data_IF_298553202996
#
_entry.id   IF_298553202996
#
_cell.length_a   1.000
_cell.length_b   1.000
_cell.length_c   1.000
_cell.angle_alpha   90.00
_cell.angle_beta   90.00
_cell.angle_gamma   90.00
#
_symmetry.space_group_name_H-M   'P 1'
#
loop_
_entity.id
_entity.type
_entity.pdbx_description
1 polymer ?
#
# COMPACT_ATOMS: atom_id res chain seq x y z
N UNK A 1 -9.66 -56.60 15.80
CA UNK A 1 -7.85 -56.71 16.28
C UNK A 1 -7.71 -55.97 14.91
N UNK A 2 -7.24 -54.69 15.34
CA UNK A 2 -6.67 -53.87 14.05
C UNK A 2 -4.85 -54.62 13.38
N UNK A 3 -5.28 -54.96 12.57
CA UNK A 3 -3.70 -55.29 11.88
C UNK A 3 -2.39 -54.40 11.96
N UNK A 4 -1.70 -55.03 12.55
CA UNK A 4 -0.17 -53.96 13.01
C UNK A 4 0.15 -53.33 11.54
N UNK A 5 0.02 -53.78 10.33
CA UNK A 5 0.11 -52.68 9.03
C UNK A 5 -0.67 -51.65 9.14
N UNK A 6 -2.23 -51.82 9.47
CA UNK A 6 -3.11 -50.32 8.89
C UNK A 6 -2.45 -49.59 10.39
N UNK A 7 -2.21 -49.81 11.49
CA UNK A 7 -2.18 -48.91 12.28
C UNK A 7 -0.75 -47.78 12.16
N UNK A 8 0.45 -48.59 11.16
CA UNK A 8 1.05 -47.93 10.86
C UNK A 8 0.89 -47.16 9.77
N UNK A 9 0.02 -46.90 8.63
CA UNK A 9 -0.18 -46.57 7.84
C UNK A 9 -0.98 -45.11 8.18
N UNK A 10 -1.76 -45.79 9.54
CA UNK A 10 -2.37 -44.34 9.65
C UNK A 10 -1.60 -43.42 10.92
N UNK A 11 -1.04 -43.84 11.27
CA UNK A 11 0.12 -43.17 11.75
C UNK A 11 0.70 -42.01 11.16
N UNK A 12 1.25 -42.80 9.62
CA UNK A 12 2.09 -41.86 8.73
C UNK A 12 1.58 -41.03 8.04
N UNK A 13 0.07 -41.13 8.28
CA UNK A 13 -0.54 -40.68 7.41
C UNK A 13 -0.83 -39.09 7.97
N UNK A 14 -1.60 -39.43 9.05
CA UNK A 14 -1.82 -38.40 10.65
C UNK A 14 -0.46 -37.19 10.59
N UNK A 15 0.38 -37.68 10.70
CA UNK A 15 2.05 -36.82 10.93
C UNK A 15 2.44 -35.76 9.64
N UNK A 16 1.76 -36.41 8.81
CA UNK A 16 1.98 -35.70 7.43
C UNK A 16 1.04 -34.64 7.29
N UNK A 17 0.04 -34.54 7.71
CA UNK A 17 -1.14 -33.82 7.90
C UNK A 17 -1.42 -32.88 8.42
N UNK A 18 -0.70 -33.09 10.16
CA UNK A 18 -0.01 -32.22 10.87
C UNK A 18 1.11 -31.22 10.24
N UNK A 19 1.81 -31.56 9.63
CA UNK A 19 2.92 -30.67 9.14
C UNK A 19 2.68 -29.54 8.24
N UNK A 20 1.57 -29.49 7.55
CA UNK A 20 1.21 -28.74 6.39
C UNK A 20 0.52 -28.29 6.95
N UNK A 21 -0.75 -28.08 7.87
CA UNK A 21 -1.07 -27.10 9.07
C UNK A 21 -0.07 -26.37 9.85
N UNK A 22 0.54 -26.96 10.28
CA UNK A 22 1.83 -26.07 11.00
C UNK A 22 2.63 -25.32 10.34
N UNK A 23 2.63 -25.78 9.15
CA UNK A 23 3.43 -24.50 8.08
C UNK A 23 2.48 -23.61 7.87
N UNK A 24 0.95 -23.94 7.52
CA UNK A 24 0.49 -22.60 7.17
C UNK A 24 0.14 -21.94 8.64
N UNK A 25 0.50 -22.42 9.60
CA UNK A 25 -0.14 -21.29 10.72
C UNK A 25 1.53 -20.32 11.63
N UNK A 26 2.54 -20.75 10.79
CA UNK A 26 4.04 -20.15 10.88
C UNK A 26 4.59 -19.50 10.23
N UNK A 27 3.66 -19.17 8.67
CA UNK A 27 4.16 -18.16 8.17
C UNK A 27 4.33 -16.72 8.84
N UNK A 28 5.34 -16.43 9.30
CA UNK A 28 5.83 -15.04 10.40
C UNK A 28 5.60 -13.90 9.49
N UNK A 29 5.23 -13.02 10.26
CA UNK A 29 5.32 -12.12 9.29
C UNK A 29 6.97 -11.46 9.19
N UNK A 30 7.64 -11.90 8.03
CA UNK A 30 8.95 -11.62 7.33
C UNK A 30 8.96 -10.18 7.23
N UNK A 31 9.99 -9.22 8.71
CA UNK A 31 9.68 -7.60 8.72
C UNK A 31 11.02 -7.95 7.59
N UNK A 32 10.98 -7.60 6.60
CA UNK A 32 11.99 -6.84 5.71
C UNK A 32 12.18 -5.54 6.84
N UNK A 33 13.72 -5.55 6.62
CA UNK A 33 14.82 -4.18 7.63
C UNK A 33 13.18 -2.95 7.27
N UNK A 34 12.42 -2.32 7.32
CA UNK A 34 11.62 -1.35 7.45
C UNK A 34 12.40 -0.55 8.64
N UNK A 35 13.53 0.55 7.83
CA UNK A 35 13.39 1.60 8.21
C UNK A 35 12.34 3.01 8.34
N UNK A 36 12.26 3.32 9.08
CA UNK A 36 10.88 4.27 9.05
C UNK A 36 9.96 4.74 8.13
N UNK A 37 10.88 5.23 7.09
CA UNK A 37 10.91 5.49 5.63
C UNK A 37 10.12 4.37 4.47
N UNK A 38 10.82 2.77 4.37
CA UNK A 38 10.60 1.94 3.34
C UNK A 38 9.71 1.14 3.66
N UNK A 39 8.93 0.60 2.63
CA UNK A 39 8.84 1.25 1.14
C UNK A 39 8.28 2.33 1.20
N UNK A 40 6.83 2.44 2.15
CA UNK A 40 6.06 3.15 2.38
C UNK A 40 6.42 4.14 3.46
N UNK A 41 6.72 5.33 3.54
CA UNK A 41 7.10 6.00 5.01
C UNK A 41 6.06 5.93 6.21
N UNK A 42 6.33 5.16 7.42
CA UNK A 42 5.33 5.44 8.73
C UNK A 42 4.64 6.75 9.29
N UNK A 43 4.66 7.82 8.77
CA UNK A 43 3.79 8.72 8.85
C UNK A 43 2.58 8.55 7.67
N UNK A 44 2.91 8.13 6.41
CA UNK A 44 1.70 7.86 5.62
C UNK A 44 1.00 6.76 5.99
N UNK A 45 1.43 5.53 7.01
CA UNK A 45 0.68 4.40 7.12
C UNK A 45 0.11 4.68 8.63
N UNK A 46 0.67 5.70 9.20
CA UNK A 46 -0.30 6.41 10.15
C UNK A 46 -1.57 7.12 10.16
N UNK A 47 -1.05 7.60 9.51
CA UNK A 47 -1.96 9.33 9.06
C UNK A 47 -3.35 8.76 8.75
N UNK A 48 -4.01 10.30 9.35
CA UNK A 48 -5.16 10.10 9.00
C UNK A 48 -5.96 10.75 8.55
N UNK A 49 -5.03 11.72 7.60
CA UNK A 49 -5.43 12.07 6.19
C UNK A 49 -5.80 11.63 5.24
N UNK A 50 -7.10 12.19 4.94
CA UNK A 50 -7.56 11.18 3.36
C UNK A 50 -6.07 12.05 2.04
N UNK A 51 -6.60 11.24 0.99
CA UNK A 51 -5.89 11.76 -0.13
C UNK A 51 -6.01 13.14 -0.45
N UNK A 52 -7.14 13.50 -0.64
CA UNK A 52 -7.53 15.03 -0.64
C UNK A 52 -6.81 16.14 0.17
N UNK A 53 -6.59 15.51 1.29
CA UNK A 53 -5.75 16.82 2.29
C UNK A 53 -3.82 16.25 2.36
N UNK A 54 -3.69 14.89 1.68
CA UNK A 54 -2.20 14.92 1.11
C UNK A 54 -2.08 15.62 -0.03
N UNK A 55 -3.08 16.16 -0.82
CA UNK A 55 -2.66 16.12 -2.32
C UNK A 55 -2.91 18.23 -1.93
N UNK A 56 -3.85 18.39 -1.42
CA UNK A 56 -4.10 19.91 -1.24
C UNK A 56 -2.86 20.10 -0.34
N UNK A 57 -2.45 19.28 0.56
CA UNK A 57 -1.44 19.94 1.34
C UNK A 57 0.20 19.71 0.13
N UNK A 58 0.22 19.09 -0.84
CA UNK A 58 1.40 19.33 -1.36
C UNK A 58 1.00 20.62 -2.51
N UNK A 59 -0.10 21.14 -3.00
CA UNK A 59 -0.27 22.03 -3.49
C UNK A 59 0.33 23.20 -2.93
N UNK A 60 0.19 23.23 -1.71
CA UNK A 60 0.61 24.41 -1.39
C UNK A 60 1.85 24.73 -1.17
N UNK A 61 2.65 23.13 -0.44
CA UNK A 61 3.94 22.81 0.29
C UNK A 61 4.92 22.57 -0.40
N UNK A 62 4.71 21.89 -1.43
CA UNK A 62 5.27 21.46 -2.35
C UNK A 62 4.98 21.24 -3.95
N UNK A 63 4.35 22.55 -4.38
CA UNK A 63 3.92 22.66 -5.48
C UNK A 63 4.25 22.52 -6.89
N UNK A 64 6.23 22.81 -7.13
CA UNK A 64 6.50 21.83 -8.26
C UNK A 64 6.22 20.55 -8.34
N UNK A 65 5.72 19.57 -7.01
CA UNK A 65 5.67 17.99 -7.21
C UNK A 65 3.80 17.99 -7.20
N UNK A 66 3.18 19.00 -6.67
CA UNK A 66 1.96 18.81 -7.01
C UNK A 66 1.96 19.10 -9.09
N UNK A 67 1.70 19.84 -9.24
CA UNK A 67 2.12 20.52 -10.33
C UNK A 67 2.80 19.71 -11.69
N UNK A 68 3.62 18.65 -11.34
CA UNK A 68 4.10 17.60 -11.61
C UNK A 68 3.59 16.64 -12.15
N UNK A 69 3.02 16.33 -10.95
CA UNK A 69 1.97 14.94 -10.68
C UNK A 69 0.78 15.26 -11.25
N UNK A 70 -0.13 16.26 -11.85
CA UNK A 70 -1.17 16.81 -12.14
C UNK A 70 -0.86 16.76 -13.49
N UNK A 71 0.00 17.45 -14.11
CA UNK A 71 0.78 17.18 -15.66
C UNK A 71 0.68 15.94 -16.19
N UNK A 72 1.24 14.99 -15.17
CA UNK A 72 1.42 13.86 -15.92
C UNK A 72 0.58 12.66 -15.61
N UNK A 73 -0.59 12.92 -14.17
CA UNK A 73 -2.06 12.42 -14.37
C UNK A 73 -2.47 12.65 -15.21
N UNK A 74 -3.20 14.14 -15.73
CA UNK A 74 -3.84 14.75 -16.74
C UNK A 74 -3.10 14.25 -18.13
N UNK A 75 -2.25 13.55 -18.70
CA UNK A 75 -1.75 13.23 -20.11
C UNK A 75 -1.61 11.65 -20.07
N UNK A 76 -2.31 10.65 -19.08
CA UNK A 76 -2.61 9.61 -18.64
C UNK A 76 -4.25 9.15 -19.64
N UNK A 77 -4.71 8.15 -19.84
CA UNK A 77 -5.84 7.45 -20.49
C UNK A 77 -6.95 7.88 -18.90
N UNK A 78 -8.35 8.37 -19.20
CA UNK A 78 -9.13 8.33 -18.86
C UNK A 78 -9.14 7.37 -17.01
N UNK A 79 -9.50 6.13 -17.86
CA UNK A 79 -9.18 4.75 -17.41
C UNK A 79 -7.90 4.51 -16.48
N UNK A 80 -7.14 4.87 -16.91
CA UNK A 80 -5.86 5.01 -15.49
C UNK A 80 -5.81 6.13 -14.19
N UNK A 81 -6.41 7.29 -15.08
CA UNK A 81 -7.01 8.43 -14.17
C UNK A 81 -7.69 8.02 -13.03
N UNK A 82 -8.71 7.07 -13.67
CA UNK A 82 -9.59 7.23 -12.80
C UNK A 82 -9.04 5.58 -11.87
N UNK A 83 -8.48 4.81 -12.30
CA UNK A 83 -7.91 3.36 -11.03
C UNK A 83 -6.66 4.02 -10.38
N UNK A 84 -5.74 5.06 -10.63
CA UNK A 84 -5.01 6.12 -10.03
C UNK A 84 -5.93 6.43 -8.43
N UNK A 85 -6.83 7.00 -9.08
CA UNK A 85 -7.98 7.82 -7.61
C UNK A 85 -8.43 6.57 -6.67
N UNK A 86 -9.00 5.62 -7.58
CA UNK A 86 -9.95 4.74 -6.83
C UNK A 86 -8.94 3.92 -5.64
N UNK A 87 -7.37 4.29 -6.86
CA UNK A 87 -6.42 2.55 -5.78
C UNK A 87 -5.57 3.77 -4.68
N UNK A 88 -5.65 5.07 -4.85
CA UNK A 88 -5.25 5.69 -3.70
C UNK A 88 -6.48 5.90 -2.46
N UNK A 89 -7.81 6.13 -2.98
CA UNK A 89 -8.42 6.03 -2.16
C UNK A 89 -8.63 4.82 -1.74
N UNK A 90 -8.58 3.81 -1.95
CA UNK A 90 -8.44 2.27 -1.37
C UNK A 90 -7.52 2.69 -0.18
N UNK A 91 -6.24 2.88 -0.87
CA UNK A 91 -5.05 3.06 0.48
C UNK A 91 -4.96 3.61 1.51
N UNK A 92 -6.03 4.92 1.75
CA UNK A 92 -5.89 5.59 2.72
C UNK A 92 -7.56 5.33 3.11
N UNK A 93 -8.11 3.96 2.89
CA UNK A 93 -9.30 3.97 3.16
C UNK A 93 -8.69 2.46 4.38
N UNK A 94 -7.81 2.13 4.15
CA UNK A 94 -7.29 0.96 4.93
C UNK A 94 -7.24 1.51 6.28
N UNK A 95 -7.10 0.64 7.50
CA UNK A 95 -5.94 0.98 8.57
C UNK A 95 -4.77 0.80 8.88
N UNK A 96 -3.97 0.97 10.12
CA UNK A 96 -2.13 1.14 9.92
C UNK A 96 -1.87 -0.15 9.31
N UNK A 97 -2.62 -1.69 9.69
CA UNK A 97 -2.30 -2.70 9.12
C UNK A 97 -2.28 -3.09 8.26
N UNK A 98 -3.40 -3.27 7.69
CA UNK A 98 -3.81 -2.81 5.86
C UNK A 98 -2.63 -2.09 5.42
N UNK A 99 -2.49 -1.14 5.64
CA UNK A 99 -0.84 -0.37 4.69
C UNK A 99 0.23 -1.07 4.83
N UNK A 100 0.54 -1.37 6.29
CA UNK A 100 1.80 -1.79 6.63
C UNK A 100 1.60 -3.11 5.58
N UNK A 101 1.03 -4.11 5.64
CA UNK A 101 0.66 -5.57 4.97
C UNK A 101 0.63 -5.08 3.54
N UNK A 102 0.23 -4.00 2.90
CA UNK A 102 0.41 -3.52 2.04
C UNK A 102 1.78 -3.18 0.99
N UNK A 103 1.98 -2.05 2.22
CA UNK A 103 3.81 -1.63 1.98
C UNK A 103 4.30 -2.81 2.20
N UNK A 104 4.56 -4.41 3.03
CA UNK A 104 5.29 -5.57 2.99
C UNK A 104 5.23 -5.77 1.54
N UNK A 105 3.81 -6.24 1.32
CA UNK A 105 3.40 -6.66 -0.04
C UNK A 105 4.53 -6.00 -1.60
N UNK A 106 4.26 -4.41 -1.17
CA UNK A 106 5.26 -3.69 -2.39
C UNK A 106 6.20 -4.21 -2.41
N UNK A 107 7.63 -3.94 -0.95
CA UNK A 107 8.81 -4.61 -0.99
C UNK A 107 8.74 -6.05 -1.31
N UNK A 108 7.77 -7.22 -1.35
CA UNK A 108 8.59 -8.52 -1.08
C UNK A 108 7.90 -9.10 -2.53
N UNK A 109 7.23 -8.37 -3.53
CA UNK A 109 6.25 -9.30 -4.54
C UNK A 109 6.23 -7.65 -5.65
N UNK A 110 7.66 -7.99 -6.68
CA UNK A 110 7.78 -6.56 -7.61
C UNK A 110 6.54 -6.59 -8.44
N UNK A 111 5.62 -7.68 -8.79
CA UNK A 111 4.50 -7.70 -9.39
C UNK A 111 3.12 -7.03 -8.76
N UNK A 112 3.22 -7.15 -7.87
CA UNK A 112 1.75 -6.79 -6.67
C UNK A 112 1.31 -5.75 -6.67
N UNK A 113 2.02 -4.07 -7.06
CA UNK A 113 0.94 -3.65 -7.45
C UNK A 113 1.01 -2.98 -9.05
N UNK A 114 -0.21 -3.47 -9.65
CA UNK A 114 -0.36 -3.35 -10.88
C UNK A 114 -0.83 -2.10 -11.18
N UNK A 115 -0.90 -1.23 -10.69
CA UNK A 115 -0.87 0.45 -10.90
C UNK A 115 0.46 0.81 -11.75
N UNK A 116 1.35 0.32 -10.87
CA UNK A 116 2.71 0.52 -11.24
C UNK A 116 2.88 0.02 -12.41
N UNK A 117 2.39 -0.83 -13.14
CA UNK A 117 2.68 -1.11 -14.65
C UNK A 117 1.92 -0.31 -15.70
N UNK A 118 0.15 0.30 -15.47
CA UNK A 118 0.35 1.29 -16.05
C UNK A 118 0.99 2.51 -16.17
N UNK A 119 0.86 3.35 -15.17
CA UNK A 119 1.38 4.47 -14.29
C UNK A 119 2.44 4.61 -13.40
N UNK A 120 4.23 4.28 -13.29
CA UNK A 120 4.80 4.35 -12.73
C UNK A 120 5.10 5.53 -11.83
N UNK A 121 4.28 6.53 -12.06
CA UNK A 121 4.21 7.35 -11.05
C UNK A 121 3.02 7.56 -10.47
N UNK A 122 2.05 6.89 -10.13
CA UNK A 122 0.53 6.86 -9.71
C UNK A 122 0.54 7.11 -8.24
N UNK A 123 1.79 6.85 -7.43
CA UNK A 123 2.12 7.27 -5.91
C UNK A 123 3.18 8.34 -5.89
N UNK A 124 3.39 8.99 -6.56
CA UNK A 124 4.26 10.08 -6.27
C UNK A 124 4.29 11.00 -5.61
N UNK A 125 3.02 11.69 -5.61
CA UNK A 125 2.68 12.94 -4.76
C UNK A 125 2.32 12.54 -3.73
N UNK A 126 1.99 11.02 -3.39
CA UNK A 126 1.28 10.64 -1.98
C UNK A 126 2.47 9.71 -1.60
N UNK A 127 3.12 9.09 -1.37
CA UNK A 127 4.29 7.81 -0.50
C UNK A 127 5.61 7.25 -1.46
N UNK A 128 5.26 8.23 -2.83
CA UNK A 128 6.84 7.18 -3.41
C UNK A 128 7.74 8.26 -3.46
N UNK A 129 7.47 9.52 -3.02
CA UNK A 129 8.66 10.50 -2.70
C UNK A 129 8.83 10.87 -1.38
N UNK A 130 9.21 10.34 -0.56
CA UNK A 130 9.40 10.68 1.21
C UNK A 130 9.48 11.51 1.27
N UNK A 131 10.22 13.04 0.85
CA UNK A 131 10.82 13.73 1.08
C UNK A 131 8.87 14.74 1.14
N UNK A 132 8.33 14.94 -0.13
CA UNK A 132 6.93 15.04 0.15
C UNK A 132 6.06 14.84 0.68
N UNK A 133 5.88 13.15 0.74
CA UNK A 133 4.99 12.35 2.02
C UNK A 133 5.41 13.09 3.46
N UNK A 134 6.48 13.42 3.80
CA UNK A 134 6.96 13.70 5.07
C UNK A 134 6.15 15.13 5.83
N UNK A 135 6.81 16.35 4.40
CA UNK A 135 5.89 17.51 4.59
C UNK A 135 4.66 17.67 4.37
N UNK A 136 3.85 17.03 3.47
CA UNK A 136 2.30 17.03 3.41
C UNK A 136 1.80 16.61 4.74
N UNK A 137 2.59 15.44 4.79
CA UNK A 137 1.67 14.62 5.99
C UNK A 137 1.71 15.47 7.53
N UNK A 138 2.77 16.41 7.59
CA UNK A 138 2.86 17.00 8.22
C UNK A 138 2.01 18.43 9.00
N UNK A 139 1.24 18.70 7.54
CA UNK A 139 0.30 20.26 7.75
C UNK A 139 -0.87 19.33 6.80
N UNK A 140 -0.92 18.25 6.56
CA UNK A 140 -2.90 17.74 5.78
C UNK A 140 -3.52 17.82 6.78
N UNK A 141 -3.88 17.84 8.26
CA UNK A 141 -4.93 18.24 9.01
C UNK A 141 -5.71 19.61 8.67
N UNK A 142 -4.93 20.34 7.90
CA UNK A 142 -4.93 21.86 8.01
C UNK A 142 -6.04 22.21 6.77
N UNK A 143 -6.19 20.66 5.99
CA UNK A 143 -7.37 21.07 4.51
C UNK A 143 -8.18 20.13 4.85
N UNK A 144 -9.51 20.72 3.97
CA UNK A 144 -10.68 19.72 4.24
C UNK A 144 -10.77 18.20 3.93
N UNK A 145 -11.11 17.62 4.00
CA UNK A 145 -10.71 16.19 4.28
C UNK A 145 -11.73 15.92 2.44
N UNK A 146 -11.86 14.62 1.75
CA UNK A 146 -12.38 14.50 0.88
C UNK A 146 -12.89 15.48 -0.43
N UNK A 147 -11.89 16.65 -0.43
CA UNK A 147 -12.33 17.71 -1.27
C UNK A 147 -11.36 17.67 -2.78
N UNK A 148 -13.03 16.46 -3.30
CA UNK A 148 -12.30 16.48 -4.86
C UNK A 148 -11.74 17.18 -5.83
N UNK A 149 -11.80 18.50 -5.61
CA UNK A 149 -11.58 19.71 -6.92
C UNK A 149 -10.22 19.61 -6.98
N UNK A 150 -9.54 18.88 -5.44
CA UNK A 150 -8.01 18.91 -5.61
C UNK A 150 -7.15 17.91 -7.52
N UNK A 151 -8.48 17.24 -7.60
CA UNK A 151 -8.02 16.39 -9.08
C UNK A 151 -8.36 17.13 -10.07
N UNK A 152 -8.86 18.48 -10.01
CA UNK A 152 -9.61 19.02 -11.34
C UNK A 152 -8.32 20.04 -11.59
N UNK A 153 -6.90 19.70 -12.09
CA UNK A 153 -6.45 20.82 -12.66
C UNK A 153 -6.80 21.52 -13.82
N UNK A 154 -6.63 22.56 -14.19
CA UNK A 154 -6.74 24.00 -15.23
C UNK A 154 -5.83 24.86 -15.04
#
# INVERSE_FOLDING_TARGET
MLNRTSLKNLIRTGVAGCAVAGALAGAGIANADATDDYPIPNRILKTPCTAEQIMAAARDVEPVYYERYMIDYNNKPVADQQGAQDRIHWFFSMDYAGRRQYSENMATNAFFENMSWRWPNWAKLFFNNKGVAANTTDVCQNYPPNDMSVWDWH
#
